data_IF_890128463591
#
_entry.id   IF_890128463591
#
_cell.length_a   1.000
_cell.length_b   1.000
_cell.length_c   1.000
_cell.angle_alpha   90.00
_cell.angle_beta   90.00
_cell.angle_gamma   90.00
#
_symmetry.space_group_name_H-M   'P 1'
#
loop_
_entity.id
_entity.type
_entity.pdbx_description
1 polymer ?
#
# COMPACT_ATOMS: atom_id res chain seq x y z
N UNK A 1 29.01 -14.20 -35.39
CA UNK A 1 28.11 -14.99 -34.48
C UNK A 1 27.40 -12.96 -34.30
N UNK A 2 26.00 -12.75 -34.53
CA UNK A 2 25.07 -11.54 -35.00
C UNK A 2 24.98 -11.61 -33.00
N UNK A 3 25.36 -10.60 -32.64
CA UNK A 3 24.45 -10.33 -31.22
C UNK A 3 23.29 -9.72 -31.60
N UNK A 4 22.02 -10.49 -31.64
CA UNK A 4 20.80 -10.06 -31.45
C UNK A 4 20.44 -8.65 -30.33
N UNK A 5 20.37 -7.78 -31.36
CA UNK A 5 19.74 -6.56 -30.64
C UNK A 5 18.44 -6.57 -30.34
N UNK A 6 18.28 -7.39 -28.91
CA UNK A 6 16.73 -7.38 -28.51
C UNK A 6 16.28 -6.13 -28.52
N UNK A 7 15.06 -5.66 -29.09
CA UNK A 7 14.45 -4.56 -28.67
C UNK A 7 13.85 -4.60 -27.66
N UNK A 8 14.42 -3.50 -26.79
CA UNK A 8 13.35 -3.47 -25.44
C UNK A 8 12.13 -3.45 -25.61
N UNK A 9 11.12 -4.49 -24.66
CA UNK A 9 9.74 -4.30 -24.60
C UNK A 9 9.48 -3.37 -24.43
N UNK A 10 8.13 -2.97 -25.70
CA UNK A 10 7.52 -1.85 -25.42
C UNK A 10 6.97 -0.97 -23.77
N UNK A 11 7.30 0.07 -23.28
CA UNK A 11 7.04 0.25 -22.30
C UNK A 11 5.00 0.25 -21.79
N UNK A 12 5.41 -0.49 -21.00
CA UNK A 12 3.51 -0.28 -20.38
C UNK A 12 2.50 0.87 -20.94
N UNK A 13 1.47 1.30 -21.75
CA UNK A 13 0.50 2.07 -21.94
C UNK A 13 0.09 2.80 -21.10
N UNK A 14 0.50 3.87 -20.60
CA UNK A 14 -0.10 4.87 -20.11
C UNK A 14 -1.44 5.42 -19.80
N UNK A 15 -2.26 5.36 -18.44
CA UNK A 15 -3.64 6.02 -18.80
C UNK A 15 -3.38 7.77 -19.80
N UNK A 16 -4.75 7.65 -19.74
CA UNK A 16 -4.71 9.28 -20.55
C UNK A 16 -4.68 10.32 -19.53
N UNK A 17 -4.74 9.69 -18.16
CA UNK A 17 -4.07 10.66 -17.12
C UNK A 17 -2.91 10.77 -16.94
N UNK A 18 -2.26 9.71 -16.63
CA UNK A 18 -0.85 9.90 -16.75
C UNK A 18 -0.13 10.30 -17.72
N UNK A 19 -0.88 9.97 -19.06
CA UNK A 19 0.32 10.99 -19.94
C UNK A 19 -0.54 12.47 -20.02
N UNK A 20 -1.48 12.68 -19.66
CA UNK A 20 -1.24 14.74 -19.66
C UNK A 20 -0.69 14.85 -18.13
N UNK A 21 -1.02 13.99 -17.01
CA UNK A 21 0.63 14.85 -16.01
C UNK A 21 1.94 14.47 -16.69
N UNK A 22 2.25 13.43 -17.30
CA UNK A 22 3.75 13.75 -18.33
C UNK A 22 3.79 14.44 -18.67
N UNK A 23 3.21 14.72 -19.62
CA UNK A 23 3.20 16.53 -20.95
C UNK A 23 3.11 17.07 -19.69
N UNK A 24 2.30 17.48 -18.95
CA UNK A 24 2.67 18.76 -17.98
C UNK A 24 3.96 18.83 -17.05
N UNK A 25 4.09 17.77 -16.50
CA UNK A 25 5.86 18.20 -16.41
C UNK A 25 7.12 17.92 -16.84
N UNK A 26 7.30 17.55 -18.41
CA UNK A 26 7.64 18.23 -19.67
C UNK A 26 7.51 19.69 -20.37
N UNK A 27 6.15 20.17 -20.14
CA UNK A 27 6.15 21.44 -20.17
C UNK A 27 6.40 22.46 -19.39
N UNK A 28 6.54 21.99 -18.22
CA UNK A 28 6.89 22.87 -17.22
C UNK A 28 8.41 22.66 -16.97
N UNK A 29 8.85 21.91 -16.99
CA UNK A 29 10.45 21.64 -17.44
C UNK A 29 11.03 22.12 -18.63
N UNK A 30 10.52 22.54 -19.37
CA UNK A 30 10.61 24.15 -20.90
C UNK A 30 10.06 25.24 -19.91
N UNK A 31 10.00 25.34 -19.49
CA UNK A 31 9.21 26.77 -19.22
C UNK A 31 7.32 27.19 -19.96
N UNK A 32 7.08 26.30 -20.52
CA UNK A 32 5.99 26.56 -21.34
C UNK A 32 5.09 26.61 -20.24
N UNK A 33 4.73 26.12 -19.44
CA UNK A 33 3.76 26.15 -18.18
C UNK A 33 4.26 26.29 -16.73
N UNK A 34 3.39 27.29 -16.39
CA UNK A 34 4.31 27.91 -14.69
C UNK A 34 3.84 26.29 -13.63
N UNK A 35 4.67 25.93 -12.75
CA UNK A 35 4.15 25.26 -11.72
C UNK A 35 3.18 25.44 -10.57
N UNK A 36 2.16 25.31 -10.90
CA UNK A 36 0.86 25.51 -9.95
C UNK A 36 1.10 25.68 -8.55
N UNK A 37 1.36 26.20 -7.53
CA UNK A 37 1.60 26.43 -6.12
C UNK A 37 0.73 26.84 -5.57
N UNK A 38 0.27 26.37 -4.30
CA UNK A 38 -1.37 27.04 -3.65
C UNK A 38 -0.78 28.61 -3.44
N UNK A 39 -1.99 29.29 -3.09
CA UNK A 39 -1.81 30.73 -3.18
C UNK A 39 -1.47 31.09 -1.87
N UNK A 40 -1.02 30.05 -0.69
CA UNK A 40 -0.42 30.22 1.33
C UNK A 40 0.17 29.12 1.33
N UNK A 41 0.79 29.22 1.99
CA UNK A 41 1.46 28.24 2.77
C UNK A 41 0.28 27.58 3.98
N UNK A 42 -0.12 26.28 4.31
CA UNK A 42 -1.01 25.48 4.99
C UNK A 42 -0.59 25.08 5.97
N UNK A 43 -1.52 25.40 7.07
CA UNK A 43 -0.97 24.78 8.67
C UNK A 43 -1.92 23.77 9.12
N UNK A 44 -1.21 22.85 9.87
CA UNK A 44 -2.09 21.67 10.29
C UNK A 44 -1.86 21.35 12.11
N UNK A 45 -2.69 21.10 12.31
CA UNK A 45 -2.22 21.08 14.06
C UNK A 45 -1.87 19.95 14.16
N UNK A 46 -0.55 19.99 15.12
CA UNK A 46 0.22 18.85 15.23
C UNK A 46 -0.32 17.61 16.46
N UNK A 47 -1.47 18.23 16.87
CA UNK A 47 -2.82 16.92 18.07
C UNK A 47 -3.01 15.96 16.91
N UNK A 48 -3.21 16.61 15.60
CA UNK A 48 -3.93 15.00 14.88
C UNK A 48 -2.66 14.15 14.92
N UNK A 49 -1.46 14.09 14.86
CA UNK A 49 -0.64 13.27 14.66
C UNK A 49 -0.63 12.41 16.00
N UNK A 50 -0.97 12.82 17.08
CA UNK A 50 -1.26 12.01 18.45
C UNK A 50 -2.22 11.87 19.45
N UNK A 51 -3.40 12.71 19.19
CA UNK A 51 -4.28 12.70 20.12
C UNK A 51 -4.93 11.19 19.72
N UNK A 52 -5.56 10.81 20.75
CA UNK A 52 -5.84 9.17 20.74
C UNK A 52 -7.73 9.45 20.63
N UNK A 53 -8.03 10.48 20.93
CA UNK A 53 -9.76 10.85 20.64
C UNK A 53 -9.94 10.80 18.38
N UNK A 54 -8.92 11.63 17.80
CA UNK A 54 -8.61 11.92 16.81
C UNK A 54 -7.95 10.68 15.93
N UNK A 55 -7.27 9.40 17.11
CA UNK A 55 -6.59 8.14 16.57
C UNK A 55 -7.92 7.52 16.40
N UNK A 56 -9.28 6.88 17.54
CA UNK A 56 -10.26 6.55 17.15
C UNK A 56 -11.59 6.31 16.17
N UNK A 57 -11.51 8.24 16.20
CA UNK A 57 -12.33 8.53 15.18
C UNK A 57 -12.16 7.97 13.95
N UNK A 58 -10.36 8.12 13.32
CA UNK A 58 -9.81 7.52 12.30
C UNK A 58 -9.94 6.40 12.07
N UNK A 59 -9.49 5.53 12.94
CA UNK A 59 -10.64 4.02 12.92
C UNK A 59 -11.79 3.80 12.91
N UNK A 60 -12.75 4.01 13.44
CA UNK A 60 -13.91 4.04 13.43
C UNK A 60 -14.57 4.60 11.78
N UNK A 61 -14.13 5.35 11.52
CA UNK A 61 -14.37 6.53 10.13
C UNK A 61 -13.85 6.27 8.85
N UNK A 62 -12.16 5.98 9.83
CA UNK A 62 -12.08 5.84 8.09
C UNK A 62 -11.67 4.32 7.34
N UNK A 63 -10.68 3.68 8.76
CA UNK A 63 -9.65 2.52 8.63
C UNK A 63 -11.29 1.37 8.94
N UNK A 64 -11.81 1.23 9.20
CA UNK A 64 -12.88 -0.13 9.30
C UNK A 64 -14.05 0.46 8.08
N UNK A 65 -14.12 1.68 7.57
CA UNK A 65 -15.12 1.88 6.24
C UNK A 65 -14.97 1.63 5.10
N UNK A 66 -13.23 2.21 5.05
CA UNK A 66 -12.93 1.84 3.46
C UNK A 66 -12.26 0.91 2.87
N UNK A 67 -11.85 0.10 1.76
CA UNK A 67 -11.36 -0.49 1.14
C UNK A 67 -9.86 -0.39 1.36
N UNK A 68 -9.57 -1.32 2.09
CA UNK A 68 -7.83 -1.13 2.73
C UNK A 68 -6.95 -2.53 1.91
N UNK A 69 -5.90 -2.00 1.45
CA UNK A 69 -5.17 -2.99 0.45
C UNK A 69 -4.36 -3.88 1.83
N UNK A 70 -4.65 -5.92 1.85
CA UNK A 70 -3.80 -5.98 2.76
C UNK A 70 -2.90 -6.98 2.29
N UNK A 71 -2.72 -7.05 1.16
CA UNK A 71 -1.71 -7.46 0.02
C UNK A 71 -1.66 -7.79 -0.87
N UNK A 72 -0.45 -8.67 -1.48
CA UNK A 72 -1.30 -9.07 -3.25
C UNK A 72 -1.47 -10.27 -3.42
N UNK A 73 -2.04 -10.64 -4.37
CA UNK A 73 -2.73 -12.73 -4.61
C UNK A 73 -1.00 -13.17 -4.52
N UNK A 74 -0.36 -12.96 -5.31
CA UNK A 74 0.76 -13.52 -5.65
C UNK A 74 1.70 -13.84 -3.99
N UNK A 75 1.39 -13.69 -3.03
CA UNK A 75 1.62 -14.02 -1.87
C UNK A 75 1.36 -15.45 -1.26
N UNK A 76 -0.27 -15.61 -1.84
CA UNK A 76 -1.20 -16.59 -2.02
C UNK A 76 -1.16 -17.36 -3.32
N UNK A 77 -0.03 -18.28 -3.49
CA UNK A 77 -0.16 -18.55 -5.04
C UNK A 77 -0.66 -19.73 -5.03
N UNK A 78 -0.47 -21.01 -3.63
CA UNK A 78 -1.47 -22.47 -4.32
C UNK A 78 -2.52 -22.27 -3.33
N UNK A 79 -3.50 -23.06 -3.66
CA UNK A 79 -4.79 -23.37 -3.15
C UNK A 79 -3.98 -24.21 -1.55
N UNK A 80 -5.04 -23.53 -0.44
CA UNK A 80 -4.01 -23.67 0.48
C UNK A 80 -3.39 -22.75 1.33
N UNK A 81 -2.83 -22.01 0.72
CA UNK A 81 -1.80 -21.27 0.97
C UNK A 81 -2.84 -20.20 1.83
N UNK A 82 -2.20 -19.68 3.10
CA UNK A 82 -2.44 -18.47 4.36
C UNK A 82 -1.50 -17.67 4.97
N UNK A 83 -1.90 -16.41 5.25
CA UNK A 83 -1.47 -15.68 6.32
C UNK A 83 -2.39 -15.09 7.12
N UNK A 84 -1.83 -15.48 8.60
CA UNK A 84 -2.28 -14.30 9.68
C UNK A 84 -1.36 -13.39 9.88
N UNK A 85 -2.45 -12.61 10.07
CA UNK A 85 -1.96 -11.21 10.47
C UNK A 85 -2.90 -10.36 11.25
N UNK A 86 -2.73 -9.41 12.28
CA UNK A 86 -3.74 -8.69 13.36
C UNK A 86 -3.54 -7.37 12.18
N UNK A 87 -4.76 -6.82 11.72
CA UNK A 87 -4.77 -5.44 11.42
C UNK A 87 -5.71 -4.93 12.20
N UNK A 88 -5.55 -3.38 12.72
CA UNK A 88 -6.26 -2.64 13.34
C UNK A 88 -7.02 -3.41 14.36
N UNK A 89 -6.25 -4.13 14.84
CA UNK A 89 -6.82 -5.20 16.03
C UNK A 89 -7.42 -6.24 16.09
N UNK A 90 -7.82 -6.82 14.68
CA UNK A 90 -8.36 -7.72 14.50
C UNK A 90 -7.85 -8.86 13.89
N UNK A 91 -8.09 -10.15 14.35
CA UNK A 91 -6.65 -11.36 13.84
C UNK A 91 -7.25 -11.59 12.88
N UNK A 92 -6.49 -11.70 11.63
CA UNK A 92 -7.50 -11.81 10.18
C UNK A 92 -6.62 -13.78 9.50
N UNK A 93 -7.18 -14.00 8.75
CA UNK A 93 -6.66 -15.11 7.84
C UNK A 93 -6.94 -14.92 6.46
N UNK A 94 -5.35 -14.17 6.07
CA UNK A 94 -6.42 -14.17 4.23
C UNK A 94 -5.78 -15.76 3.61
N UNK A 95 -6.38 -16.48 3.14
CA UNK A 95 -6.38 -17.73 2.92
C UNK A 95 -7.22 -18.01 1.50
N UNK A 96 -6.16 -18.88 0.19
CA UNK A 96 -6.29 -19.18 -0.69
C UNK A 96 -7.11 -20.40 -0.76
N UNK A 97 -8.21 -20.41 -1.54
CA UNK A 97 -9.28 -22.14 -1.14
C UNK A 97 -9.29 -22.53 -2.50
N UNK A 98 -9.89 -23.80 -2.18
CA UNK A 98 -9.57 -24.65 -3.26
C UNK A 98 -9.95 -24.49 -4.73
N UNK A 99 -10.73 -23.49 -4.85
CA UNK A 99 -11.55 -22.85 -5.46
C UNK A 99 -10.58 -22.02 -6.75
N UNK A 100 -9.60 -21.44 -5.93
CA UNK A 100 -8.55 -20.26 -5.91
C UNK A 100 -8.75 -18.74 -5.92
N UNK A 101 -10.16 -18.96 -4.95
CA UNK A 101 -10.42 -17.61 -4.31
C UNK A 101 -9.58 -17.29 -3.07
N UNK A 102 -9.34 -15.71 -3.34
CA UNK A 102 -8.87 -15.40 -1.72
C UNK A 102 -10.18 -14.64 -0.98
N UNK A 103 -10.03 -15.83 0.29
CA UNK A 103 -11.26 -15.34 1.50
C UNK A 103 -9.84 -14.42 2.42
N UNK A 104 -10.82 -13.10 2.83
CA UNK A 104 -10.03 -12.37 4.19
C UNK A 104 -11.24 -13.18 5.25
N UNK A 105 -10.66 -13.76 6.44
CA UNK A 105 -11.49 -14.21 7.39
C UNK A 105 -11.23 -13.85 8.51
N UNK A 106 -12.14 -13.91 9.84
CA UNK A 106 -11.47 -13.10 11.19
C UNK A 106 -11.30 -14.62 11.52
N UNK A 107 -10.03 -15.03 12.12
CA UNK A 107 -8.95 -15.70 12.74
C UNK A 107 -9.62 -16.34 14.01
N UNK A 108 -11.13 -16.14 14.14
CA UNK A 108 -11.41 -16.42 15.62
C UNK A 108 -12.41 -17.71 15.31
N UNK A 109 -12.26 -18.77 15.92
CA UNK A 109 -13.28 -20.15 16.11
C UNK A 109 -14.33 -20.03 17.01
N UNK A 110 -15.48 -20.71 16.15
CA UNK A 110 -16.87 -20.03 16.20
C UNK A 110 -17.13 -20.58 17.44
N UNK A 111 -16.79 -21.58 18.57
CA UNK A 111 -16.96 -22.06 19.53
C UNK A 111 -16.53 -21.07 20.67
N UNK A 112 -15.52 -21.10 21.25
CA UNK A 112 -14.93 -19.68 22.60
C UNK A 112 -13.40 -19.07 21.95
N UNK A 113 -13.78 -19.00 20.63
CA UNK A 113 -13.13 -17.47 20.45
C UNK A 113 -11.68 -17.86 19.81
N UNK A 114 -10.75 -19.14 20.63
CA UNK A 114 -9.53 -18.84 20.23
C UNK A 114 -9.06 -18.79 18.32
N UNK A 115 -8.16 -18.18 18.58
CA UNK A 115 -7.36 -18.37 17.32
C UNK A 115 -7.01 -19.50 16.15
N UNK A 116 -7.50 -19.85 15.05
CA UNK A 116 -7.13 -21.44 14.64
C UNK A 116 -5.82 -21.29 14.28
N UNK A 117 -4.90 -19.96 13.56
CA UNK A 117 -3.57 -20.08 13.27
C UNK A 117 -2.70 -18.74 14.04
N UNK A 118 -1.42 -19.09 14.38
CA UNK A 118 -0.99 -18.24 15.86
C UNK A 118 0.35 -17.87 15.05
N UNK A 119 0.89 -16.65 14.91
CA UNK A 119 1.93 -16.68 15.34
C UNK A 119 3.07 -16.66 13.88
N UNK A 120 1.91 -16.50 12.61
CA UNK A 120 2.62 -16.33 11.30
C UNK A 120 2.36 -15.27 10.13
N UNK A 121 2.97 -14.27 9.89
CA UNK A 121 3.10 -13.44 9.15
C UNK A 121 4.21 -14.31 7.71
N UNK A 122 4.26 -15.42 8.11
CA UNK A 122 4.92 -16.20 6.77
C UNK A 122 3.60 -16.73 6.12
N UNK A 123 3.78 -17.29 5.25
CA UNK A 123 2.93 -18.02 4.05
C UNK A 123 2.99 -19.38 4.61
N UNK A 124 1.87 -20.04 5.31
CA UNK A 124 1.64 -21.45 5.66
C UNK A 124 0.51 -22.09 4.77
N UNK A 125 0.73 -23.47 4.70
CA UNK A 125 -0.11 -24.17 4.18
C UNK A 125 -1.02 -25.21 4.05
N UNK A 126 -2.39 -25.21 4.62
CA UNK A 126 -3.84 -26.09 5.28
C UNK A 126 -4.26 -26.61 4.40
N UNK A 127 -5.15 -28.04 4.43
CA UNK A 127 -5.79 -28.50 3.51
C UNK A 127 -7.32 -28.16 4.63
N UNK A 128 -7.78 -27.94 5.80
CA UNK A 128 -8.45 -27.30 6.35
C UNK A 128 -7.73 -26.30 7.73
N UNK A 129 -8.63 -25.60 8.69
CA UNK A 129 -8.44 -24.66 9.81
C UNK A 129 -8.59 -26.00 10.92
N UNK A 130 -8.22 -26.31 11.71
CA UNK A 130 -8.67 -26.71 12.68
C UNK A 130 -8.13 -25.89 13.79
N UNK A 131 -9.02 -25.83 14.87
CA UNK A 131 -9.17 -24.93 16.44
C UNK A 131 -8.24 -25.95 17.21
N UNK A 132 -7.37 -25.05 17.82
CA UNK A 132 -6.22 -26.34 18.41
C UNK A 132 -7.04 -26.23 19.91
N UNK A 133 -8.27 -25.58 20.79
CA UNK A 133 -8.44 -26.24 21.74
C UNK A 133 -9.28 -27.09 21.45
N UNK A 134 -10.43 -27.12 20.68
CA UNK A 134 -11.45 -28.35 20.93
C UNK A 134 -11.77 -28.77 19.00
N UNK A 135 -10.98 -29.11 18.26
CA UNK A 135 -10.58 -29.52 17.33
C UNK A 135 -12.19 -28.83 15.94
N UNK A 136 -12.81 -27.73 16.23
CA UNK A 136 -13.79 -27.42 15.93
C UNK A 136 -12.94 -27.00 14.10
N UNK A 137 -13.46 -27.55 13.32
CA UNK A 137 -12.61 -27.97 12.05
C UNK A 137 -13.28 -26.64 11.02
N UNK A 138 -12.73 -25.77 10.23
CA UNK A 138 -13.46 -25.38 8.40
C UNK A 138 -12.68 -25.81 7.84
N UNK A 139 -13.51 -25.42 6.60
CA UNK A 139 -13.65 -24.97 5.40
C UNK A 139 -12.45 -24.20 5.02
N UNK A 140 -11.21 -23.77 4.19
CA UNK A 140 -10.47 -22.65 3.62
C UNK A 140 -11.63 -21.58 3.29
N UNK A 141 -13.06 -21.85 2.84
CA UNK A 141 -13.81 -20.52 2.87
C UNK A 141 -14.50 -20.31 4.44
N UNK A 142 -13.99 -20.98 5.31
CA UNK A 142 -14.78 -20.23 6.41
C UNK A 142 -16.14 -21.91 6.94
N UNK A 143 -16.67 -22.16 5.90
CA UNK A 143 -17.30 -22.99 6.70
C UNK A 143 -17.21 -24.16 7.19
N UNK A 144 -17.89 -24.30 8.87
CA UNK A 144 -17.64 -25.45 9.77
C UNK A 144 -17.77 -26.66 9.20
N UNK A 145 -17.40 -27.18 8.71
CA UNK A 145 -17.09 -29.03 8.83
C UNK A 145 -16.95 -30.15 9.74
N UNK A 146 -16.23 -29.95 10.96
CA UNK A 146 -16.61 -30.77 11.75
C UNK A 146 -16.54 -30.46 13.15
N UNK A 147 -17.21 -31.19 14.22
CA UNK A 147 -17.57 -30.68 15.44
C UNK A 147 -17.53 -31.84 16.30
N UNK A 148 -16.11 -32.47 16.99
CA UNK A 148 -15.91 -33.32 17.71
C UNK A 148 -17.14 -33.66 18.67
N UNK A 149 -17.91 -35.04 19.05
CA UNK A 149 -18.64 -35.22 20.24
C UNK A 149 -19.83 -34.39 19.68
N UNK A 150 -20.09 -34.51 18.29
CA UNK A 150 -21.10 -33.49 18.30
C UNK A 150 -22.44 -33.86 18.77
N UNK A 151 -22.40 -34.96 19.10
CA UNK A 151 -24.14 -35.52 20.62
C UNK A 151 -23.72 -34.75 21.23
N UNK A 152 -23.06 -33.89 21.88
CA UNK A 152 -23.18 -32.86 22.95
C UNK A 152 -23.57 -31.49 22.26
N UNK A 153 -24.09 -31.40 21.23
CA UNK A 153 -24.33 -30.03 20.30
C UNK A 153 -25.63 -30.38 19.45
N UNK A 154 -27.02 -30.97 20.44
CA UNK A 154 -28.07 -31.75 19.20
C UNK A 154 -28.43 -30.37 18.92
N UNK A 155 -28.52 -29.09 19.18
CA UNK A 155 -29.46 -27.97 18.25
C UNK A 155 -28.61 -26.74 17.83
N UNK A 156 -26.98 -27.25 17.46
CA UNK A 156 -26.48 -26.59 16.69
C UNK A 156 -26.02 -26.64 15.16
N UNK A 157 -27.14 -25.24 14.53
CA UNK A 157 -27.06 -25.11 13.34
C UNK A 157 -25.38 -24.91 12.69
N UNK A 158 -24.89 -25.56 12.11
CA UNK A 158 -23.69 -25.73 11.29
C UNK A 158 -23.47 -24.07 10.75
N UNK A 159 -24.40 -23.98 9.87
CA UNK A 159 -24.46 -23.18 8.61
C UNK A 159 -24.25 -21.60 9.37
N UNK A 160 -24.79 -22.01 10.51
CA UNK A 160 -24.30 -20.18 11.08
C UNK A 160 -23.31 -20.21 11.87
N UNK A 161 -22.06 -21.11 12.01
CA UNK A 161 -21.17 -21.39 12.82
C UNK A 161 -19.35 -21.07 11.92
N UNK A 162 -20.23 -20.51 10.56
CA UNK A 162 -19.06 -20.44 9.85
C UNK A 162 -18.14 -19.55 10.05
N UNK A 163 -16.85 -19.36 9.99
CA UNK A 163 -15.76 -18.34 10.37
C UNK A 163 -16.20 -16.80 9.90
N UNK A 164 -16.49 -16.19 10.81
CA UNK A 164 -16.68 -14.55 9.95
C UNK A 164 -15.56 -14.06 8.82
N UNK A 165 -16.44 -13.77 7.69
CA UNK A 165 -15.79 -13.26 6.51
C UNK A 165 -15.69 -11.72 6.64
N UNK A 166 -15.13 -10.86 6.68
CA UNK A 166 -14.69 -9.67 5.71
C UNK A 166 -15.32 -9.56 4.23
N UNK A 167 -15.92 -8.63 4.05
CA UNK A 167 -15.95 -7.84 2.22
C UNK A 167 -14.64 -7.88 1.66
N UNK A 168 -14.22 -8.93 0.56
CA UNK A 168 -13.24 -8.73 0.15
C UNK A 168 -13.28 -9.14 -1.24
N UNK A 169 -11.88 -8.92 -1.99
CA UNK A 169 -11.92 -9.23 -3.78
C UNK A 169 -10.23 -8.85 -3.89
N UNK A 170 -10.02 -9.37 -4.98
CA UNK A 170 -8.57 -9.25 -5.06
C UNK A 170 -8.74 -8.38 -6.81
N UNK A 171 -8.44 -6.77 -6.78
CA UNK A 171 -8.17 -6.11 -8.14
C UNK A 171 -6.92 -6.46 -8.35
N UNK A 172 -6.40 -5.72 -9.87
CA UNK A 172 -4.79 -5.77 -9.90
C UNK A 172 -3.76 -6.17 -9.29
N UNK A 173 -4.41 -7.60 -8.54
CA UNK A 173 -3.51 -8.51 -7.62
C UNK A 173 -3.76 -8.13 -6.60
N UNK A 174 -4.41 -6.86 -5.84
CA UNK A 174 -3.74 -6.57 -4.81
C UNK A 174 -5.10 -7.13 -3.82
N UNK A 175 -4.99 -7.84 -2.47
CA UNK A 175 -5.91 -8.11 -1.73
C UNK A 175 -6.57 -7.07 -1.22
N UNK A 176 -7.81 -6.76 -1.49
CA UNK A 176 -8.33 -4.86 -0.36
C UNK A 176 -9.83 -6.48 0.62
N UNK A 177 -10.19 -5.44 1.70
CA UNK A 177 -11.01 -5.75 2.48
C UNK A 177 -11.76 -4.19 3.30
N UNK A 178 -13.00 -4.48 3.38
CA UNK A 178 -13.11 -3.85 4.78
C UNK A 178 -13.23 -4.24 5.88
N UNK A 179 -12.61 -3.71 7.04
CA UNK A 179 -12.31 -4.18 8.47
C UNK A 179 -13.49 -4.10 9.23
N UNK A 180 -14.76 -4.21 8.33
CA UNK A 180 -16.29 -4.33 9.22
C UNK A 180 -16.92 -5.57 8.68
N UNK A 181 -17.04 -6.87 9.76
CA UNK A 181 -17.29 -7.97 8.94
C UNK A 181 -19.48 -7.86 9.33
N UNK A 182 -20.00 -6.59 9.42
CA UNK A 182 -21.45 -6.27 9.60
C UNK A 182 -21.96 -6.02 8.18
N UNK A 183 -20.58 -5.83 7.10
CA UNK A 183 -20.96 -5.48 5.94
C UNK A 183 -20.15 -6.85 4.82
N UNK A 184 -21.47 -6.93 3.47
CA UNK A 184 -21.99 -7.81 2.78
C UNK A 184 -20.49 -7.66 1.50
N UNK A 185 -20.44 -5.92 1.33
CA UNK A 185 -19.99 -5.37 0.02
C UNK A 185 -19.27 -5.09 -0.13
N UNK A 186 -18.57 -4.83 -1.32
CA UNK A 186 -16.74 -3.66 -1.07
C UNK A 186 -17.04 -3.51 -2.55
N UNK A 187 -16.96 -2.64 -3.16
CA UNK A 187 -16.67 -1.68 -4.44
C UNK A 187 -15.07 -0.72 -4.62
N UNK A 188 -14.52 -1.59 -4.70
CA UNK A 188 -13.44 -1.47 -4.97
C UNK A 188 -12.97 -0.37 -6.67
N UNK A 189 -13.46 -0.68 -7.48
CA UNK A 189 -13.29 0.24 -8.44
C UNK A 189 -13.91 1.68 -8.49
N UNK A 190 -14.77 1.54 -7.71
CA UNK A 190 -15.79 2.77 -7.37
C UNK A 190 -14.71 3.54 -6.32
N UNK A 191 -14.34 3.00 -5.48
CA UNK A 191 -13.39 3.53 -4.68
C UNK A 191 -12.13 4.15 -5.01
N UNK A 192 -10.97 3.17 -6.51
CA UNK A 192 -10.14 3.89 -6.72
C UNK A 192 -10.53 5.24 -7.66
N UNK A 193 -11.87 4.98 -8.16
CA UNK A 193 -11.76 5.77 -9.35
C UNK A 193 -10.80 6.13 -10.92
N UNK A 194 -10.19 7.41 -11.28
CA UNK A 194 -9.47 7.25 -11.93
C UNK A 194 -7.90 6.29 -11.39
N UNK A 195 -7.60 6.11 -10.39
CA UNK A 195 -6.52 5.49 -9.85
C UNK A 195 -6.20 3.92 -10.72
N UNK A 196 -7.84 3.51 -10.68
CA UNK A 196 -8.28 1.79 -11.22
C UNK A 196 -7.55 1.84 -12.61
N UNK A 197 -7.87 3.14 -13.70
CA UNK A 197 -7.34 2.98 -14.73
C UNK A 197 -5.84 2.95 -14.87
N UNK A 198 -5.31 3.73 -14.19
CA UNK A 198 -3.90 3.79 -14.28
C UNK A 198 -2.90 2.44 -14.04
N UNK A 199 -3.85 1.58 -12.94
CA UNK A 199 -3.34 0.36 -12.50
C UNK A 199 -3.40 -0.50 -13.83
N UNK A 200 -4.53 -0.95 -14.41
CA UNK A 200 -5.05 -1.86 -15.28
C UNK A 200 -3.70 -2.19 -16.38
N UNK A 201 -3.77 -0.27 -16.53
CA UNK A 201 -2.14 -0.60 -18.14
C UNK A 201 -0.77 -0.99 -17.19
N UNK A 202 -0.61 -0.95 -16.69
CA UNK A 202 0.70 -1.25 -15.11
C UNK A 202 0.90 -2.92 -15.23
N UNK A 203 -0.37 -3.60 -15.51
CA UNK A 203 -0.25 -4.89 -14.75
C UNK A 203 0.61 -5.37 -13.76
N UNK A 204 0.08 -4.82 -12.68
CA UNK A 204 0.84 -5.30 -11.46
C UNK A 204 0.07 -6.10 -10.74
N UNK A 205 -1.44 -6.76 -11.36
CA UNK A 205 -1.49 -8.18 -10.89
C UNK A 205 -0.70 -9.00 -11.59
N UNK A 206 0.66 -9.30 -12.62
CA UNK A 206 1.37 -10.08 -12.90
C UNK A 206 2.73 -10.59 -12.44
N UNK A 207 2.59 -9.26 -11.69
CA UNK A 207 4.28 -9.22 -10.73
C UNK A 207 4.12 -10.24 -9.98
N UNK A 208 5.56 -10.68 -9.54
CA UNK A 208 5.82 -11.56 -8.41
C UNK A 208 6.43 -10.72 -7.36
N UNK A 209 6.32 -10.97 -5.68
CA UNK A 209 6.65 -11.38 -4.74
C UNK A 209 7.90 -11.87 -5.08
N UNK A 210 8.91 -10.80 -4.55
CA UNK A 210 10.45 -10.54 -4.40
C UNK A 210 10.72 -10.57 -3.22
N UNK A 211 10.66 -9.74 -2.00
CA UNK A 211 10.31 -9.75 -0.52
C UNK A 211 9.75 -9.03 -0.06
N UNK A 212 9.66 -9.02 1.15
CA UNK A 212 8.91 -8.70 1.73
C UNK A 212 9.54 -8.01 3.24
N UNK A 213 9.10 -7.07 3.99
CA UNK A 213 9.73 -7.18 5.47
C UNK A 213 8.29 -6.30 6.33
N UNK A 214 8.15 -6.69 7.58
CA UNK A 214 7.14 -5.99 8.23
C UNK A 214 7.92 -5.56 9.38
N UNK A 215 7.62 -4.45 9.82
CA UNK A 215 7.73 -4.49 11.43
C UNK A 215 7.31 -3.39 11.72
N UNK A 216 7.15 -2.60 13.50
CA UNK A 216 6.54 -2.06 14.23
C UNK A 216 7.35 -0.33 14.14
N UNK A 217 6.81 0.66 14.27
CA UNK A 217 7.42 2.01 14.19
C UNK A 217 7.12 2.93 14.59
N UNK A 218 7.76 3.65 15.49
CA UNK A 218 6.89 4.23 16.58
C UNK A 218 6.76 6.27 15.66
N UNK A 219 5.95 5.73 14.95
CA UNK A 219 5.79 7.12 13.95
C UNK A 219 3.91 7.01 13.79
N UNK A 220 2.94 7.94 13.60
CA UNK A 220 2.06 8.57 13.14
C UNK A 220 1.30 7.75 11.58
N UNK A 221 0.61 6.92 11.54
CA UNK A 221 0.36 6.65 9.69
C UNK A 221 0.33 8.02 8.78
N UNK A 222 -0.37 9.12 9.11
CA UNK A 222 -0.10 10.22 8.81
C UNK A 222 0.97 10.65 8.33
N UNK A 223 2.27 10.78 9.17
CA UNK A 223 3.67 11.26 8.80
C UNK A 223 4.02 10.15 8.11
N UNK A 224 3.91 9.17 7.75
CA UNK A 224 4.37 8.49 6.70
C UNK A 224 3.95 8.52 5.10
N UNK A 225 2.38 8.93 5.35
CA UNK A 225 1.43 9.40 4.63
C UNK A 225 2.05 10.60 3.59
N UNK A 226 1.86 11.86 4.56
CA UNK A 226 2.38 13.33 4.08
C UNK A 226 4.23 12.67 3.56
N UNK A 227 5.34 12.64 4.06
CA UNK A 227 6.65 12.10 3.59
C UNK A 227 6.57 11.75 1.82
N UNK A 228 5.54 10.92 2.00
CA UNK A 228 5.26 10.01 0.47
C UNK A 228 4.73 11.15 -0.60
N UNK A 229 3.81 11.92 -0.43
CA UNK A 229 3.00 12.88 -0.94
C UNK A 229 3.66 14.36 -1.16
N UNK A 230 4.59 14.44 -1.00
CA UNK A 230 5.99 15.65 -1.35
C UNK A 230 7.07 15.28 -1.83
N UNK A 231 7.80 16.07 -2.63
CA UNK A 231 9.29 15.82 -2.80
C UNK A 231 10.70 16.68 -2.40
N UNK A 232 10.04 17.65 -1.28
CA UNK A 232 10.71 18.69 -0.97
C UNK A 232 12.26 17.53 -0.14
N UNK A 233 11.93 17.06 0.60
CA UNK A 233 12.66 16.48 1.18
C UNK A 233 13.90 15.35 0.92
N UNK A 234 13.35 15.25 -0.69
CA UNK A 234 13.76 13.85 -1.63
C UNK A 234 16.15 14.52 -1.72
N UNK A 235 15.71 15.84 -2.12
CA UNK A 235 17.17 16.55 -2.40
C UNK A 235 17.76 16.60 -1.21
N UNK A 236 17.67 16.57 -0.06
CA UNK A 236 18.12 16.89 1.15
C UNK A 236 18.95 15.51 2.04
N UNK A 237 17.20 14.71 2.95
CA UNK A 237 16.89 13.39 3.11
C UNK A 237 17.90 12.71 2.29
N UNK A 238 17.49 12.18 1.14
CA UNK A 238 17.85 11.10 0.54
C UNK A 238 19.26 11.31 -0.41
N UNK A 239 20.07 12.55 0.13
CA UNK A 239 21.25 12.91 -0.76
C UNK A 239 22.20 12.18 -1.10
N UNK A 240 22.48 10.98 -0.45
CA UNK A 240 23.42 9.76 -0.34
C UNK A 240 22.69 8.72 -0.48
N UNK A 241 21.10 8.43 -1.17
CA UNK A 241 20.74 7.32 -1.67
C UNK A 241 19.94 7.37 -3.04
N UNK A 242 18.97 7.82 -3.00
CA UNK A 242 17.93 8.43 -4.49
C UNK A 242 18.45 9.32 -4.79
N UNK A 243 18.43 10.72 -4.29
CA UNK A 243 18.61 11.94 -4.67
C UNK A 243 19.49 12.30 -6.16
N UNK A 244 20.84 11.66 -6.18
CA UNK A 244 21.65 11.25 -7.90
C UNK A 244 20.30 10.99 -8.69
N UNK A 245 19.41 9.89 -8.80
CA UNK A 245 18.63 9.48 -9.74
C UNK A 245 17.54 10.90 -10.08
N UNK A 246 17.44 11.70 -9.82
CA UNK A 246 16.06 12.25 -9.57
C UNK A 246 16.67 13.93 -10.16
N UNK A 247 15.97 14.52 -11.01
CA UNK A 247 15.48 16.03 -11.05
C UNK A 247 15.19 17.04 -9.76
N UNK A 248 16.06 18.33 -9.67
CA UNK A 248 15.29 19.03 -8.59
C UNK A 248 13.91 19.49 -8.84
N UNK A 249 13.08 19.62 -7.99
CA UNK A 249 11.99 20.25 -7.80
C UNK A 249 11.06 19.87 -9.04
N UNK A 250 11.61 18.60 -10.02
CA UNK A 250 11.17 18.02 -11.14
C UNK A 250 9.80 17.07 -10.50
N UNK A 251 8.29 17.77 -10.38
CA UNK A 251 7.32 16.64 -10.02
C UNK A 251 6.35 17.23 -10.88
N UNK A 252 4.81 16.57 -11.10
CA UNK A 252 4.13 16.93 -11.80
C UNK A 252 2.88 15.73 -10.63
N UNK A 253 1.36 16.38 -9.78
CA UNK A 253 0.88 15.70 -9.16
C UNK A 253 -0.48 16.42 -9.55
N UNK A 254 -1.52 15.37 -9.10
CA UNK A 254 -2.71 15.56 -8.94
C UNK A 254 -3.66 14.49 -8.53
N UNK A 255 -4.40 15.14 -7.75
CA UNK A 255 -5.80 14.62 -6.78
C UNK A 255 -6.93 13.71 -7.64
N UNK A 256 -7.02 12.40 -7.09
CA UNK A 256 -7.91 11.63 -7.85
C UNK A 256 -8.85 10.97 -6.24
N UNK A 257 -10.34 11.72 -6.47
CA UNK A 257 -11.25 11.59 -5.12
C UNK A 257 -10.41 10.97 -4.01
N UNK A 258 -10.18 10.45 -3.47
CA UNK A 258 -9.53 10.41 -2.23
C UNK A 258 -7.86 10.66 -2.50
N UNK A 259 -7.43 9.59 -3.44
CA UNK A 259 -6.19 9.51 -3.82
C UNK A 259 -5.28 10.45 -4.11
N UNK A 260 -4.10 10.25 -4.52
CA UNK A 260 -3.34 11.10 -5.02
C UNK A 260 -1.92 10.09 -6.26
N UNK A 261 -1.86 10.53 -7.70
CA UNK A 261 -0.75 10.25 -8.08
C UNK A 261 0.19 11.45 -8.55
N UNK A 262 1.34 10.92 -8.50
CA UNK A 262 2.59 11.89 -8.18
C UNK A 262 3.89 11.19 -8.95
N UNK A 263 3.99 12.07 -10.46
CA UNK A 263 4.92 12.05 -10.68
C UNK A 263 6.62 12.69 -10.67
N UNK A 264 7.35 11.75 -10.36
CA UNK A 264 8.74 12.85 -10.33
C UNK A 264 10.02 12.68 -11.20
N UNK A 265 10.49 13.59 -11.77
CA UNK A 265 10.94 13.28 -12.87
C UNK A 265 12.38 12.68 -12.93
N UNK A 266 13.01 11.56 -13.19
CA UNK A 266 14.21 11.63 -13.10
C UNK A 266 15.37 12.03 -14.06
N UNK A 267 16.52 11.95 -13.89
CA UNK A 267 17.87 12.40 -14.24
C UNK A 267 17.51 12.34 -16.13
N UNK A 268 16.98 10.62 -16.28
CA UNK A 268 16.72 11.14 -17.73
C UNK A 268 15.32 11.67 -18.31
N UNK A 269 14.78 12.59 -17.66
CA UNK A 269 13.51 12.84 -18.29
C UNK A 269 13.57 13.93 -19.42
N UNK A 270 14.77 14.51 -19.28
CA UNK A 270 15.26 15.58 -20.76
C UNK A 270 15.59 14.73 -22.24
N UNK A 271 15.53 13.51 -22.10
CA UNK A 271 15.31 12.28 -23.03
C UNK A 271 13.71 11.81 -23.49
N UNK A 272 13.25 12.56 -22.80
CA UNK A 272 11.64 12.16 -23.23
C UNK A 272 11.19 13.63 -24.35
N UNK A 273 11.71 14.87 -24.29
CA UNK A 273 11.41 15.81 -25.01
C UNK A 273 10.68 15.89 -26.15
N UNK A 274 11.49 15.19 -27.64
CA UNK A 274 11.71 14.78 -28.47
C UNK A 274 11.43 13.55 -29.09
N UNK A 275 10.29 12.60 -27.74
CA UNK A 275 10.03 11.85 -28.32
C UNK A 275 8.22 11.80 -28.44
N UNK A 276 7.62 11.03 -29.13
CA UNK A 276 6.18 11.22 -29.25
C UNK A 276 5.30 10.81 -27.87
N UNK A 277 4.24 10.97 -27.46
CA UNK A 277 3.71 10.55 -26.21
C UNK A 277 3.44 8.84 -26.40
N UNK A 278 3.76 7.96 -27.26
CA UNK A 278 3.68 6.75 -27.44
C UNK A 278 4.77 5.95 -27.50
N UNK A 279 6.21 6.63 -27.37
CA UNK A 279 7.20 6.31 -26.86
C UNK A 279 7.74 6.91 -25.96
N UNK A 280 7.04 7.29 -24.92
CA UNK A 280 7.62 8.01 -23.04
C UNK A 280 7.52 6.31 -22.64
N UNK A 281 8.56 6.72 -21.93
CA UNK A 281 8.58 5.35 -20.78
C UNK A 281 8.98 6.15 -19.73
N UNK A 282 7.55 5.93 -18.85
CA UNK A 282 7.17 6.23 -17.46
C UNK A 282 8.72 5.57 -16.35
N UNK A 283 8.66 4.65 -16.47
CA UNK A 283 9.95 3.87 -15.43
C UNK A 283 11.04 4.71 -16.36
N UNK A 284 11.25 4.71 -16.62
CA UNK A 284 12.76 5.15 -17.30
C UNK A 284 12.72 6.70 -16.93
N UNK A 285 12.16 7.59 -17.24
CA UNK A 285 11.98 8.45 -17.40
C UNK A 285 11.22 9.42 -16.34
N UNK A 286 10.70 8.91 -15.32
CA UNK A 286 9.61 9.15 -13.73
C UNK A 286 9.81 8.34 -13.22
N UNK A 287 9.17 8.66 -11.80
CA UNK A 287 9.35 7.42 -10.99
C UNK A 287 7.60 7.93 -10.65
N UNK A 288 6.53 7.48 -10.55
CA UNK A 288 5.23 6.87 -10.55
C UNK A 288 5.13 6.80 -8.84
N UNK A 289 4.29 7.39 -8.10
CA UNK A 289 3.86 6.93 -6.74
C UNK A 289 2.02 7.00 -6.67
N UNK A 290 1.33 6.06 -6.32
CA UNK A 290 0.10 6.12 -6.29
C UNK A 290 -0.18 6.08 -4.70
N UNK A 291 -0.47 7.37 -4.16
CA UNK A 291 -0.96 7.48 -2.88
C UNK A 291 -2.25 7.27 -2.67
N UNK A 292 -2.91 6.18 -1.89
CA UNK A 292 -4.18 5.18 -2.08
C UNK A 292 -4.37 5.17 -0.59
N UNK A 293 -5.30 6.33 -0.44
CA UNK A 293 -6.05 6.59 0.79
C UNK A 293 -6.45 5.23 1.44
N UNK A 294 -6.57 5.23 2.91
CA UNK A 294 -5.79 5.83 3.82
C UNK A 294 -4.36 6.01 3.66
N UNK A 295 -4.01 4.45 3.65
CA UNK A 295 -2.70 3.97 4.12
C UNK A 295 -1.69 3.20 3.39
N UNK A 296 -1.92 3.61 1.61
CA UNK A 296 -1.40 2.43 0.73
C UNK A 296 -0.41 3.77 -0.03
N UNK A 297 0.83 2.74 -0.53
CA UNK A 297 1.34 3.52 -1.47
C UNK A 297 1.83 2.23 -2.58
N UNK A 298 1.69 3.30 -3.49
CA UNK A 298 2.66 2.06 -4.88
C UNK A 298 3.38 2.85 -5.28
N UNK A 299 4.45 2.99 -5.45
CA UNK A 299 6.07 3.16 -6.21
C UNK A 299 6.09 2.11 -7.43
N UNK A 300 6.69 3.10 -8.68
CA UNK A 300 6.50 2.17 -10.05
C UNK A 300 8.34 2.48 -10.12
N UNK A 301 9.28 1.73 -9.62
CA UNK A 301 10.55 2.03 -10.20
C UNK A 301 10.79 1.40 -11.88
N UNK A 302 12.17 1.76 -11.71
CA UNK A 302 12.65 1.18 -13.50
C UNK A 302 12.21 0.10 -13.79
N UNK A 303 12.74 -1.10 -13.14
CA UNK A 303 12.93 -2.32 -12.89
C UNK A 303 11.64 -3.49 -11.58
N UNK A 304 11.25 -2.88 -11.09
CA UNK A 304 10.21 -2.89 -9.96
C UNK A 304 9.23 -2.47 -9.54
N UNK A 305 8.31 -3.03 -7.91
CA UNK A 305 7.31 -2.18 -7.65
C UNK A 305 7.12 -2.16 -6.39
N UNK A 306 7.51 -1.04 -5.76
CA UNK A 306 6.91 -1.30 -4.27
C UNK A 306 5.62 -0.97 -4.03
N UNK A 307 4.82 -2.22 -3.00
CA UNK A 307 4.09 -1.47 -2.10
C UNK A 307 3.90 -1.13 -0.81
N UNK A 308 4.00 -0.37 0.30
CA UNK A 308 3.97 0.15 1.05
C UNK A 308 2.23 0.14 1.95
N UNK A 309 2.03 -0.57 3.21
CA UNK A 309 0.96 -0.35 4.12
C UNK A 309 1.35 -0.01 5.62
N UNK A 310 0.68 1.15 5.89
CA UNK A 310 0.73 1.62 7.31
C UNK A 310 -0.35 1.58 7.85
N UNK A 311 -0.27 0.75 8.81
CA UNK A 311 -1.18 0.15 9.74
C UNK A 311 -1.23 0.54 11.09
N UNK A 312 -2.22 1.80 11.57
CA UNK A 312 -2.24 2.20 12.30
C UNK A 312 -2.05 1.40 13.90
N UNK A 313 -1.59 0.92 14.80
CA UNK A 313 -1.91 0.07 16.34
C UNK A 313 -1.74 1.32 17.35
N UNK A 314 -1.60 2.41 17.29
CA UNK A 314 -1.86 3.21 18.30
C UNK A 314 -1.76 4.91 17.50
N UNK A 315 -1.93 5.98 18.49
CA UNK A 315 -1.87 7.43 17.55
C UNK A 315 -0.36 7.51 17.46
N UNK A 316 1.12 7.17 18.08
CA UNK A 316 2.00 7.20 17.55
C UNK A 316 2.91 6.09 17.31
N UNK A 317 1.65 4.89 16.74
CA UNK A 317 2.45 3.40 16.15
C UNK A 317 2.29 2.77 15.23
N UNK A 318 2.88 2.19 14.19
CA UNK A 318 2.06 1.42 12.91
C UNK A 318 2.71 0.31 12.95
N UNK A 319 2.37 -0.55 12.33
CA UNK A 319 2.63 -1.51 11.35
C UNK A 319 2.99 -1.15 10.56
N UNK A 320 4.30 -0.94 9.81
CA UNK A 320 4.72 -0.64 8.59
C UNK A 320 5.25 -2.03 7.59
N UNK A 321 4.65 -2.08 6.38
CA UNK A 321 5.09 -3.17 5.49
C UNK A 321 5.15 -2.75 4.39
N UNK A 322 6.54 -3.28 3.60
CA UNK A 322 6.82 -2.87 2.33
C UNK A 322 7.29 -4.38 1.64
N UNK A 323 6.78 -3.85 0.59
CA UNK A 323 6.70 -5.55 0.13
C UNK A 323 7.17 -5.05 -1.68
N UNK A 324 8.47 -5.54 -2.36
CA UNK A 324 9.11 -5.25 -3.27
C UNK A 324 8.51 -6.90 -4.43
N UNK A 325 7.67 -5.84 -4.81
CA UNK A 325 7.58 -6.64 -6.32
C UNK A 325 8.35 -6.62 -8.02
N UNK A 326 8.68 -7.68 -8.48
CA UNK A 326 9.33 -8.00 -9.56
C UNK A 326 8.49 -8.35 -10.95
N UNK A 327 8.25 -7.68 -12.06
CA UNK A 327 7.92 -8.20 -13.17
C UNK A 327 7.53 -10.18 -13.48
N UNK A 328 8.41 -10.38 -12.93
CA UNK A 328 8.56 -11.82 -13.47
C UNK A 328 9.46 -12.71 -12.20
N UNK A 329 9.77 -13.41 -11.70
CA UNK A 329 10.34 -14.36 -11.23
C UNK A 329 12.35 -14.20 -12.00
N UNK A 330 13.46 -13.95 -10.73
CA UNK A 330 15.12 -13.89 -11.27
C UNK A 330 15.08 -14.94 -12.37
N UNK A 331 15.88 -14.81 -13.53
CA UNK A 331 15.82 -15.32 -14.48
C UNK A 331 17.56 -16.09 -14.95
N UNK A 332 18.11 -15.54 -13.84
CA UNK A 332 19.49 -15.30 -13.60
C UNK A 332 19.56 -14.98 -11.98
N UNK A 333 21.15 -15.60 -11.91
CA UNK A 333 21.36 -15.39 -10.19
C UNK A 333 22.18 -14.04 -10.50
N UNK A 334 22.76 -13.67 -11.48
CA UNK A 334 22.85 -11.87 -11.68
C UNK A 334 21.87 -10.90 -11.37
N UNK A 335 20.11 -10.95 -12.21
CA UNK A 335 19.34 -10.58 -12.03
C UNK A 335 18.60 -10.77 -10.73
N UNK A 336 18.66 -11.61 -9.81
CA UNK A 336 18.78 -12.42 -8.32
C UNK A 336 18.98 -11.15 -7.40
N UNK A 337 20.14 -11.26 -7.70
CA UNK A 337 21.55 -10.12 -7.07
C UNK A 337 20.98 -8.82 -7.30
N UNK A 338 20.75 -8.48 -8.29
CA UNK A 338 20.43 -6.99 -8.34
C UNK A 338 18.87 -6.42 -7.96
N UNK A 339 18.71 -7.28 -7.57
CA UNK A 339 16.57 -6.94 -6.89
C UNK A 339 16.84 -7.20 -5.46
N UNK A 340 18.13 -7.96 -5.18
CA UNK A 340 18.06 -7.83 -3.60
C UNK A 340 19.40 -6.83 -3.26
N UNK A 341 20.51 -6.32 -4.43
CA UNK A 341 20.43 -4.61 -4.00
C UNK A 341 19.66 -3.58 -3.85
N UNK A 342 18.85 -4.02 -4.66
CA UNK A 342 17.54 -3.03 -4.86
C UNK A 342 16.65 -2.92 -3.47
N UNK A 343 16.27 -3.85 -3.23
CA UNK A 343 15.61 -4.38 -1.94
C UNK A 343 16.32 -3.57 -0.89
N UNK A 344 17.84 -3.64 -0.42
CA UNK A 344 18.50 -3.85 0.69
C UNK A 344 18.47 -1.65 0.54
N UNK A 345 18.84 -1.09 -0.81
CA UNK A 345 18.75 0.57 -1.01
C UNK A 345 17.99 0.91 -0.59
N UNK A 346 16.46 0.42 -1.26
CA UNK A 346 15.37 1.17 -1.11
C UNK A 346 14.87 0.68 0.28
N UNK A 347 14.74 -0.58 0.97
CA UNK A 347 13.98 -1.14 2.42
C UNK A 347 14.86 -0.66 3.37
N UNK A 348 15.87 -1.07 3.05
CA UNK A 348 17.07 -0.63 4.70
C UNK A 348 18.01 0.76 4.23
N UNK A 349 18.26 1.22 2.94
CA UNK A 349 18.54 2.34 3.42
C UNK A 349 17.65 3.59 3.48
N UNK A 350 16.70 3.58 2.26
CA UNK A 350 15.79 5.05 1.88
C UNK A 350 14.94 4.98 3.20
N UNK A 351 13.73 3.88 3.23
CA UNK A 351 13.06 4.17 3.66
C UNK A 351 13.13 3.43 5.58
N UNK A 352 13.64 3.00 5.67
CA UNK A 352 14.48 2.35 7.27
C UNK A 352 15.01 3.51 8.23
N UNK A 353 16.44 3.68 7.42
CA UNK A 353 17.63 4.42 7.64
C UNK A 353 16.86 5.88 7.25
N UNK A 354 16.40 6.06 6.49
CA UNK A 354 15.93 7.91 6.37
C UNK A 354 14.16 7.73 6.45
N UNK A 355 13.81 7.71 5.66
CA UNK A 355 12.22 7.80 6.23
C UNK A 355 11.71 7.70 7.18
N UNK A 356 11.43 6.68 7.49
CA UNK A 356 10.60 5.73 8.94
C UNK A 356 12.00 6.50 10.41
N UNK A 357 13.42 6.82 9.85
CA UNK A 357 13.67 7.33 11.01
C UNK A 357 13.58 9.00 11.55
N UNK A 358 13.08 9.28 10.49
CA UNK A 358 12.89 10.96 10.39
C UNK A 358 11.38 11.00 10.76
N UNK A 359 10.39 10.17 10.76
CA UNK A 359 9.09 10.02 10.89
C UNK A 359 8.97 9.99 12.43
N UNK A 360 9.87 8.80 13.04
CA UNK A 360 10.50 8.51 14.62
C UNK A 360 10.82 9.98 14.78
N UNK A 361 11.21 10.74 14.68
CA UNK A 361 12.03 11.89 14.99
C UNK A 361 11.09 13.21 15.17
N UNK A 362 10.35 13.38 14.36
CA UNK A 362 9.04 14.22 13.89
C UNK A 362 7.70 13.63 15.15
N UNK A 363 7.72 12.40 15.21
CA UNK A 363 6.62 11.97 16.09
C UNK A 363 7.03 12.03 17.61
N UNK A 364 8.42 12.06 18.09
CA UNK A 364 9.33 12.64 19.31
C UNK A 364 8.57 14.38 19.36
N UNK A 365 8.78 15.02 18.50
CA UNK A 365 8.59 16.61 18.61
C UNK A 365 7.17 16.81 18.77
N UNK A 366 6.20 15.77 18.61
CA UNK A 366 4.93 16.02 18.55
C UNK A 366 4.39 15.57 19.92
N UNK A 367 5.00 14.92 20.38
CA UNK A 367 4.59 14.50 21.65
C UNK A 367 5.27 15.44 23.07
N UNK A 368 6.59 15.92 22.17
CA UNK A 368 7.12 16.89 23.36
C UNK A 368 5.79 17.99 23.49
N UNK A 369 5.29 18.40 22.58
CA UNK A 369 4.69 19.81 22.39
C UNK A 369 4.83 20.85 21.85
N UNK A 370 6.39 20.96 21.81
CA UNK A 370 6.96 21.56 21.04
C UNK A 370 6.71 22.66 20.04
N UNK A 371 6.26 21.93 18.90
CA UNK A 371 5.18 22.36 17.90
C UNK A 371 4.06 22.31 17.87
N UNK A 372 3.30 23.30 17.84
CA UNK A 372 1.73 23.15 18.00
C UNK A 372 1.28 23.02 16.43
N UNK A 373 1.67 23.24 15.30
CA UNK A 373 1.53 23.49 14.43
C UNK A 373 2.68 23.07 13.33
N UNK A 374 2.09 22.43 12.11
CA UNK A 374 3.16 21.98 11.19
C UNK A 374 2.43 23.03 10.19
N UNK A 375 3.72 23.47 9.38
CA UNK A 375 3.91 23.88 8.17
C UNK A 375 4.04 24.36 6.61
N UNK A 376 3.29 23.41 6.13
CA UNK A 376 2.91 23.13 4.69
C UNK A 376 3.36 23.79 3.61
N UNK A 377 4.16 23.79 2.82
CA UNK A 377 4.68 25.09 1.71
C UNK A 377 3.74 24.90 0.58
N UNK A 378 3.56 25.72 -0.15
CA UNK A 378 2.83 26.23 -1.85
C UNK A 378 3.10 24.83 -2.32
N UNK A 379 3.77 24.38 -2.53
CA UNK A 379 4.08 23.22 -3.44
C UNK A 379 4.14 21.96 -2.79
N UNK A 380 3.55 21.91 -1.41
CA UNK A 380 3.29 20.72 -0.90
C UNK A 380 1.51 20.65 -0.94
N UNK A 381 0.85 21.14 -1.78
CA UNK A 381 -0.23 21.05 -1.87
C UNK A 381 -1.08 19.38 -1.98
N UNK A 382 -0.56 18.33 -2.09
CA UNK A 382 -0.84 17.05 -1.71
C UNK A 382 -1.33 16.86 -0.34
N UNK A 383 0.12 17.27 0.14
CA UNK A 383 -0.15 17.17 1.89
C UNK A 383 -1.56 17.62 2.54
N UNK A 384 -1.58 19.39 1.48
CA UNK A 384 -2.90 19.95 2.11
C UNK A 384 -4.21 18.97 1.60
N UNK A 385 -4.34 18.45 0.71
CA UNK A 385 -5.67 17.78 0.40
C UNK A 385 -5.55 16.72 0.77
N UNK A 386 -4.71 16.11 1.69
CA UNK A 386 -4.78 14.29 2.22
C UNK A 386 -5.58 15.10 3.60
N UNK A 387 -4.82 15.87 4.15
CA UNK A 387 -5.56 16.48 5.79
C UNK A 387 -6.63 16.90 5.77
N UNK A 388 -7.21 17.42 4.55
CA UNK A 388 -8.61 17.81 3.73
C UNK A 388 -9.64 16.58 3.91
N UNK A 389 -9.02 15.34 3.25
CA UNK A 389 -9.56 14.49 3.21
C UNK A 389 -9.80 13.97 4.02
N UNK A 390 -8.80 13.39 5.08
CA UNK A 390 -8.99 13.41 7.05
C UNK A 390 -9.78 14.14 7.32
N UNK A 391 -9.93 15.17 7.90
CA UNK A 391 -10.77 16.20 8.34
C UNK A 391 -12.49 15.40 7.74
N UNK A 392 -12.32 15.71 6.44
CA UNK A 392 -14.08 15.03 6.02
C UNK A 392 -14.38 14.44 6.37
N UNK A 393 -13.73 13.06 6.38
CA UNK A 393 -14.07 11.38 6.67
C UNK A 393 -14.47 11.89 8.09
N UNK A 394 -13.48 12.58 8.86
CA UNK A 394 -13.87 12.11 10.15
C UNK A 394 -15.31 13.38 10.49
N UNK A 395 -16.17 14.18 10.39
CA UNK A 395 -16.96 14.48 10.26
C UNK A 395 -18.03 13.57 10.01
N UNK A 396 -18.22 13.25 9.28
CA UNK A 396 -19.07 12.04 8.62
C UNK A 396 -19.11 10.75 9.54
#
# INVERSE_FOLDING_TARGET
MSAEVRTPPTPPAMSPALTALFRRMLDEMDGRESVEWDPTETTVDANVYGDPGIHKLEIDRIFRRLPLCLGHADQLREPGSMIARDILGLPLLLVRDRQGEINVLLNVCRHRGARLVVGQEEVCRHASLSCPYHAWTYDLNGALRGVPSAEGFPTLDRASRGLKRLPSTVRHGLIWAVMDPTRTDIDVAGFLGGIDDDLAPLDFGSHKLFRQRACKRATNWKLMMDAFQEVYHIKRLHARTIAPFFLDARTAGEGEGLHTRILVGRDRLPEARNLPPEAWDMRRHATLTHAIFPNSLIIYHPDFTSHMGMFPTSPGEIQFVHTMFTPHEARSEKERAHWERSFEMIDGGVFHAEDLFISEQIQLGVESGANDTFVFGRFEQHLRRFHENVRTMLRE
#
